data_IF_119509885814
#
_entry.id   IF_119509885814
#
_cell.length_a   1.000
_cell.length_b   1.000
_cell.length_c   1.000
_cell.angle_alpha   90.00
_cell.angle_beta   90.00
_cell.angle_gamma   90.00
#
_symmetry.space_group_name_H-M   'P 1'
#
loop_
_entity.id
_entity.type
_entity.pdbx_description
1 polymer ?
#
# COMPACT_ATOMS: atom_id res chain seq x y z
N UNK A 1 1.21 4.39 -6.84
CA UNK A 1 2.69 4.92 -6.55
C UNK A 1 3.66 4.19 -7.40
N UNK A 2 4.56 5.65 -8.19
CA UNK A 2 5.99 4.66 -8.87
C UNK A 2 7.16 4.65 -7.89
N UNK A 3 7.91 3.98 -7.82
CA UNK A 3 9.21 3.42 -7.04
C UNK A 3 10.14 4.65 -6.64
N UNK A 4 10.06 5.72 -7.35
CA UNK A 4 10.62 6.63 -7.23
C UNK A 4 10.21 7.66 -5.98
N UNK A 5 8.69 8.07 -6.12
CA UNK A 5 7.87 8.76 -4.75
C UNK A 5 8.25 7.69 -3.29
N UNK A 6 8.22 6.37 -3.70
CA UNK A 6 8.58 5.62 -2.70
C UNK A 6 9.91 6.10 -1.63
N UNK A 7 10.73 6.37 -2.05
CA UNK A 7 12.50 6.44 -2.00
C UNK A 7 12.43 7.73 -1.47
N UNK A 8 12.02 8.52 -1.91
CA UNK A 8 12.12 10.19 -1.38
C UNK A 8 11.27 10.34 0.23
N UNK A 9 10.49 9.05 0.54
CA UNK A 9 9.58 9.10 1.92
C UNK A 9 10.85 8.60 2.95
N UNK A 10 10.38 9.40 4.68
CA UNK A 10 11.32 8.51 5.52
C UNK A 10 11.02 7.07 5.72
N UNK A 11 11.32 6.54 6.90
CA UNK A 11 11.10 4.60 6.98
C UNK A 11 9.93 4.87 7.69
N UNK A 12 9.60 6.51 8.44
CA UNK A 12 8.89 6.70 9.09
C UNK A 12 7.17 6.74 8.99
N UNK A 13 7.31 7.51 7.77
CA UNK A 13 6.37 7.73 6.84
C UNK A 13 5.52 6.70 5.76
N UNK A 14 6.58 5.75 5.72
CA UNK A 14 6.44 4.03 5.10
C UNK A 14 5.91 3.50 5.86
N UNK A 15 6.11 3.31 6.84
CA UNK A 15 5.41 2.73 7.95
C UNK A 15 3.93 3.21 8.04
N UNK A 16 3.77 4.37 8.23
CA UNK A 16 2.04 5.29 8.57
C UNK A 16 1.41 4.59 7.09
N UNK A 17 2.32 5.42 5.72
CA UNK A 17 1.34 4.58 4.57
C UNK A 17 1.30 3.40 4.60
N UNK A 18 2.06 2.49 5.03
CA UNK A 18 1.97 0.66 5.10
C UNK A 18 0.22 1.08 5.61
N UNK A 19 0.13 1.37 6.90
CA UNK A 19 -0.67 1.01 7.88
C UNK A 19 -2.18 1.79 7.02
N UNK A 20 -2.23 2.78 7.13
CA UNK A 20 -3.14 3.88 6.24
C UNK A 20 -3.60 3.22 4.94
N UNK A 21 -2.67 2.42 3.57
CA UNK A 21 -3.10 1.98 2.82
C UNK A 21 -4.08 0.28 3.36
N UNK A 22 -3.34 -0.04 4.16
CA UNK A 22 -4.32 -1.63 4.60
C UNK A 22 -4.95 -1.36 5.08
N UNK A 23 -5.61 -0.15 5.68
CA UNK A 23 -6.79 0.28 6.24
C UNK A 23 -7.58 0.31 5.39
N UNK A 24 -7.59 0.80 3.87
CA UNK A 24 -8.19 1.33 2.95
C UNK A 24 -8.42 0.32 2.13
N UNK A 25 -7.69 -0.87 1.83
CA UNK A 25 -7.63 -2.16 1.63
C UNK A 25 -8.78 -3.15 2.05
N UNK A 26 -9.08 -2.88 3.63
CA UNK A 26 -9.56 -3.43 4.23
C UNK A 26 -11.49 -3.19 4.21
N UNK A 27 -11.25 -1.80 3.95
CA UNK A 27 -12.59 -1.00 3.94
C UNK A 27 -12.77 -1.31 2.81
N UNK A 28 -12.11 -1.53 1.35
CA UNK A 28 -12.62 -1.65 0.22
C UNK A 28 -13.01 -2.87 -0.11
N UNK A 29 -12.42 -3.80 0.51
CA UNK A 29 -12.97 -5.88 0.73
C UNK A 29 -13.85 -5.33 1.29
N UNK A 30 -14.58 -5.17 2.40
CA UNK A 30 -15.82 -5.05 2.78
C UNK A 30 -16.62 -4.42 2.20
N UNK A 31 -16.67 -3.32 1.27
CA UNK A 31 -17.31 -2.67 0.97
C UNK A 31 -17.68 -3.30 -0.85
N UNK A 32 -17.00 -3.93 -1.15
CA UNK A 32 -16.91 -4.99 -2.00
C UNK A 32 -17.94 -6.24 -2.18
N UNK A 33 -17.86 -6.74 -0.70
CA UNK A 33 -18.43 -7.84 -0.44
C UNK A 33 -19.98 -7.39 0.12
N UNK A 34 -20.10 -6.72 0.54
CA UNK A 34 -21.31 -5.69 0.16
C UNK A 34 -22.05 -5.61 -0.89
N UNK A 35 -21.02 -4.55 -1.63
CA UNK A 35 -21.79 -4.09 -3.15
C UNK A 35 -20.75 -4.60 -4.25
N UNK A 36 -21.19 -5.03 -5.40
CA UNK A 36 -19.69 -4.73 -6.22
C UNK A 36 -19.13 -3.51 -6.68
N UNK A 37 -18.26 -3.13 -6.19
CA UNK A 37 -16.83 -1.75 -6.62
C UNK A 37 -17.30 -1.52 -8.10
N UNK A 38 -17.73 -0.60 -8.24
CA UNK A 38 -17.21 0.48 -9.65
C UNK A 38 -16.36 -0.35 -10.24
N UNK A 39 -14.88 -0.38 -9.62
CA UNK A 39 -13.52 -1.02 -10.17
C UNK A 39 -13.27 -1.45 -8.93
N UNK A 40 -13.16 -3.32 -9.45
CA UNK A 40 -12.39 -3.98 -8.84
C UNK A 40 -10.82 -3.83 -8.81
N UNK A 41 -10.31 -2.80 -9.93
CA UNK A 41 -8.87 -2.90 -10.65
C UNK A 41 -8.65 -2.28 -9.33
N UNK A 42 -9.03 -1.30 -8.64
CA UNK A 42 -8.55 -0.46 -7.18
C UNK A 42 -8.12 -1.11 -6.27
N UNK A 43 -8.55 -1.98 -6.08
CA UNK A 43 -8.22 -3.33 -5.33
C UNK A 43 -6.53 -3.61 -5.53
N UNK A 44 -6.62 -4.29 -6.83
CA UNK A 44 -5.46 -4.74 -7.67
C UNK A 44 -4.15 -3.74 -7.50
N UNK A 45 -4.33 -2.64 -7.40
CA UNK A 45 -3.30 -1.01 -7.51
C UNK A 45 -3.18 -1.07 -5.90
N UNK A 46 -4.24 -1.14 -5.24
CA UNK A 46 -3.72 -0.74 -3.87
C UNK A 46 -2.63 -1.99 -2.70
N UNK A 47 -3.17 -3.20 -3.13
CA UNK A 47 -2.55 -4.47 -3.27
C UNK A 47 -0.95 -4.19 -3.70
N UNK A 48 -0.49 -3.75 -4.73
CA UNK A 48 0.56 -3.62 -5.51
C UNK A 48 1.28 -2.47 -5.02
N UNK A 49 0.70 -1.20 -4.35
CA UNK A 49 1.62 0.05 -3.69
C UNK A 49 1.97 -0.37 -2.63
N UNK A 50 0.91 -1.34 -1.55
CA UNK A 50 1.61 -2.37 -0.39
C UNK A 50 2.56 -2.53 -0.51
N UNK A 51 2.69 -3.75 -0.88
CA UNK A 51 3.38 -4.72 -2.04
C UNK A 51 5.16 -4.11 -2.11
N UNK A 52 5.07 -2.71 -3.19
CA UNK A 52 6.37 -1.84 -3.19
C UNK A 52 7.00 -1.38 -1.90
N UNK A 53 5.98 -0.51 -1.13
CA UNK A 53 6.19 -0.39 -0.24
C UNK A 53 7.04 -0.69 1.19
N UNK A 54 6.42 -2.10 1.25
CA UNK A 54 6.70 -3.05 2.31
C UNK A 54 8.10 -3.13 1.62
N UNK A 55 8.28 -3.30 0.06
CA UNK A 55 9.68 -3.99 -0.30
C UNK A 55 10.96 -2.84 0.03
N UNK A 56 10.40 -1.68 -0.25
CA UNK A 56 11.75 -0.51 0.35
C UNK A 56 12.07 -0.30 1.70
N UNK A 57 11.06 -0.59 2.56
CA UNK A 57 10.82 -0.93 4.08
C UNK A 57 11.98 -2.08 4.63
N UNK A 58 11.70 -2.87 4.00
CA UNK A 58 12.52 -4.09 3.55
C UNK A 58 14.19 -3.92 2.93
N UNK A 59 14.31 -3.18 2.47
CA UNK A 59 15.42 -3.27 1.23
C UNK A 59 16.29 -2.13 2.40
N UNK A 60 15.22 -1.13 3.10
CA UNK A 60 16.31 -0.52 4.24
C UNK A 60 16.40 -0.87 5.12
N UNK A 61 15.97 -1.91 5.79
CA UNK A 61 16.44 -3.15 6.78
C UNK A 61 17.21 -3.50 6.62
N UNK A 62 17.87 -4.07 5.50
CA UNK A 62 18.66 -4.99 4.70
C UNK A 62 20.04 -4.14 5.03
N UNK A 63 20.13 -2.81 4.64
CA UNK A 63 21.14 -1.86 4.14
C UNK A 63 21.70 -1.60 5.32
N UNK A 64 20.90 -1.77 6.75
CA UNK A 64 21.28 -1.38 7.86
C UNK A 64 21.97 -2.59 8.34
#
# INVERSE_FOLDING_TARGET
MKTSEIKDLTTEEIREKIETEKAALTKMKMNHAVSPLENPMLIRTTRRNIARLMTELRKRELNK
#
